data_IF_058892002793
#
_entry.id   IF_058892002793
#
_cell.length_a   1.000
_cell.length_b   1.000
_cell.length_c   1.000
_cell.angle_alpha   90.00
_cell.angle_beta   90.00
_cell.angle_gamma   90.00
#
_symmetry.space_group_name_H-M   'P 1'
#
loop_
_entity.id
_entity.type
_entity.pdbx_description
1 polymer ?
#
# COMPACT_ATOMS: atom_id res chain seq x y z
N UNK A 1 8.94 5.07 -7.51
CA UNK A 1 8.18 3.86 -8.26
C UNK A 1 7.30 3.07 -7.55
N UNK A 2 8.48 2.14 -6.92
CA UNK A 2 8.23 1.33 -6.45
C UNK A 2 6.95 0.78 -5.22
N UNK A 3 6.70 1.48 -4.37
CA UNK A 3 5.01 1.47 -3.66
C UNK A 3 4.04 1.77 -4.89
N UNK A 4 4.34 2.30 -5.52
CA UNK A 4 3.21 3.04 -6.90
C UNK A 4 2.96 1.89 -7.76
N UNK A 5 3.70 1.13 -7.60
CA UNK A 5 3.42 -0.57 -9.01
C UNK A 5 2.40 -0.98 -8.36
N UNK A 6 1.14 -1.16 -8.67
CA UNK A 6 -0.61 -2.27 -8.43
C UNK A 6 0.47 -3.30 -9.82
N UNK A 7 -0.52 -4.53 -9.29
CA UNK A 7 -0.51 -5.30 -10.54
C UNK A 7 -1.74 -6.92 -9.91
N UNK A 8 -1.59 -7.57 -10.57
CA UNK A 8 -2.19 -8.93 -10.93
C UNK A 8 -0.69 -9.98 -10.76
N UNK A 9 -0.48 -10.58 -9.29
CA UNK A 9 0.79 -11.46 -9.17
C UNK A 9 0.48 -12.69 -10.87
N UNK A 10 -1.20 -12.94 -10.64
CA UNK A 10 -1.29 -14.73 -11.30
C UNK A 10 -0.95 -14.15 -13.22
N UNK A 11 -1.44 -12.63 -13.33
CA UNK A 11 -1.27 -12.39 -14.77
C UNK A 11 0.42 -12.12 -15.62
N UNK A 12 0.59 -11.49 -14.56
CA UNK A 12 2.06 -10.58 -14.77
C UNK A 12 1.40 -9.31 -15.29
N UNK A 13 0.16 -8.70 -14.91
CA UNK A 13 -0.20 -7.46 -15.13
C UNK A 13 0.07 -6.45 -14.33
N UNK A 14 0.62 -5.82 -14.57
CA UNK A 14 1.53 -3.97 -14.03
C UNK A 14 0.48 -2.59 -14.36
N UNK A 15 0.40 -2.28 -13.14
CA UNK A 15 -0.36 -0.67 -13.86
C UNK A 15 0.66 0.64 -12.70
N UNK A 16 0.15 1.38 -12.94
CA UNK A 16 0.58 2.59 -11.52
C UNK A 16 -0.73 3.24 -11.15
N UNK A 17 -0.58 3.64 -10.24
CA UNK A 17 -1.80 4.35 -9.19
C UNK A 17 -1.69 5.99 -9.70
N UNK A 18 -0.83 6.50 -10.31
CA UNK A 18 -0.17 7.59 -10.87
C UNK A 18 -0.77 7.66 -12.26
N UNK A 19 -1.27 9.04 -12.05
CA UNK A 19 -1.21 9.41 -13.24
C UNK A 19 -0.24 10.01 -13.84
N UNK A 20 -0.09 9.57 -15.60
CA UNK A 20 0.85 9.61 -16.49
C UNK A 20 1.10 11.17 -16.61
N UNK A 21 0.46 12.04 -16.02
CA UNK A 21 0.99 13.62 -15.73
C UNK A 21 1.76 14.57 -14.52
N UNK A 22 1.43 13.08 -13.48
CA UNK A 22 2.07 13.30 -12.22
C UNK A 22 3.29 12.76 -12.31
N UNK A 23 3.42 11.62 -13.25
CA UNK A 23 5.04 10.87 -13.24
C UNK A 23 5.95 12.09 -14.79
N UNK A 24 4.96 13.00 -15.01
CA UNK A 24 5.73 13.84 -15.90
C UNK A 24 5.89 14.94 -15.20
N UNK A 25 5.44 15.41 -14.10
CA UNK A 25 5.60 16.54 -13.22
C UNK A 25 7.01 15.93 -12.21
N UNK A 26 6.78 15.05 -12.18
CA UNK A 26 8.29 14.29 -10.90
C UNK A 26 8.90 14.24 -11.43
N UNK A 27 9.30 14.22 -12.94
CA UNK A 27 10.32 13.69 -14.05
C UNK A 27 10.74 15.14 -14.35
N UNK A 28 10.14 15.83 -14.20
CA UNK A 28 10.36 17.48 -14.64
C UNK A 28 11.20 17.72 -13.20
N UNK A 29 11.31 17.45 -12.28
CA UNK A 29 11.59 17.89 -11.32
C UNK A 29 12.98 17.50 -10.89
N UNK A 30 13.28 16.44 -11.88
CA UNK A 30 14.66 15.80 -11.90
C UNK A 30 15.57 16.45 -13.41
N UNK A 31 14.89 17.52 -13.59
CA UNK A 31 15.42 18.26 -14.71
C UNK A 31 15.01 17.39 -16.58
N UNK A 32 14.26 16.84 -16.40
CA UNK A 32 14.01 15.33 -17.30
C UNK A 32 12.26 15.92 -17.97
N UNK A 33 12.77 16.81 -18.93
CA UNK A 33 11.24 17.34 -19.46
C UNK A 33 10.99 16.24 -20.47
N UNK A 34 9.21 15.84 -20.62
CA UNK A 34 8.92 14.90 -20.90
C UNK A 34 7.26 15.14 -21.37
N UNK A 35 6.03 14.92 -21.77
CA UNK A 35 4.94 15.05 -22.04
C UNK A 35 4.60 13.85 -21.28
N UNK A 36 3.53 13.95 -21.11
CA UNK A 36 2.09 13.13 -20.34
C UNK A 36 1.94 11.64 -21.61
N UNK A 37 2.25 11.94 -23.05
CA UNK A 37 2.33 11.07 -23.69
C UNK A 37 3.23 10.15 -23.87
N UNK A 38 4.67 10.65 -24.30
CA UNK A 38 6.19 10.34 -23.98
C UNK A 38 5.77 8.95 -22.69
N UNK A 39 5.44 10.07 -21.37
CA UNK A 39 5.30 8.40 -20.70
C UNK A 39 4.26 7.02 -20.60
N UNK A 40 3.57 8.02 -21.29
CA UNK A 40 2.46 6.72 -21.65
C UNK A 40 3.39 5.46 -22.34
N UNK A 41 3.73 5.80 -23.52
CA UNK A 41 5.28 4.98 -24.47
C UNK A 41 5.67 4.23 -23.64
N UNK A 42 6.53 4.95 -22.76
CA UNK A 42 7.92 4.10 -21.81
C UNK A 42 7.00 3.51 -20.97
N UNK A 43 5.95 3.71 -20.24
CA UNK A 43 5.09 2.97 -19.79
C UNK A 43 4.60 1.84 -20.83
N UNK A 44 4.08 1.19 -21.73
CA UNK A 44 3.97 0.24 -22.62
C UNK A 44 4.51 -0.50 -22.58
N UNK A 45 6.10 0.26 -22.84
CA UNK A 45 7.18 -0.41 -23.67
C UNK A 45 8.33 -1.18 -22.28
N UNK A 46 7.49 -0.71 -20.62
CA UNK A 46 7.60 -1.40 -19.44
C UNK A 46 7.19 -2.59 -19.18
N UNK A 47 6.08 -3.13 -19.81
CA UNK A 47 5.00 -3.33 -19.74
C UNK A 47 3.87 -3.17 -18.95
N UNK A 48 3.86 -1.77 -18.56
CA UNK A 48 2.69 -1.39 -17.78
C UNK A 48 0.99 -1.32 -18.76
N UNK A 49 0.01 -1.61 -18.18
CA UNK A 49 -1.24 -0.71 -18.79
C UNK A 49 -1.87 0.25 -18.16
N UNK A 50 -2.36 0.76 -18.91
CA UNK A 50 -2.60 2.50 -18.00
C UNK A 50 -4.08 1.93 -17.89
N UNK A 51 -4.55 2.15 -16.40
CA UNK A 51 -5.89 1.84 -16.55
C UNK A 51 -6.27 3.47 -15.23
N UNK A 52 -7.62 3.85 -15.83
CA UNK A 52 -8.26 4.83 -15.15
C UNK A 52 -8.53 4.42 -13.98
N UNK A 53 -8.59 5.22 -13.01
CA UNK A 53 -9.27 5.07 -11.73
C UNK A 53 -10.37 5.70 -11.34
N UNK A 54 -11.76 4.50 -11.69
CA UNK A 54 -13.32 4.88 -11.54
C UNK A 54 -13.69 4.80 -9.84
N UNK A 55 -13.25 6.04 -8.72
CA UNK A 55 -13.48 6.46 -7.82
C UNK A 55 -15.06 6.33 -7.45
N UNK A 56 -15.38 5.95 -6.97
CA UNK A 56 -16.97 6.61 -6.23
C UNK A 56 -16.88 7.61 -5.46
N UNK A 57 -17.13 8.84 -5.53
CA UNK A 57 -17.19 9.53 -4.04
C UNK A 57 -17.69 9.10 -2.98
N UNK A 58 -17.06 8.96 -2.28
CA UNK A 58 -17.74 8.84 -0.79
C UNK A 58 -18.43 9.98 0.21
N UNK A 59 -19.40 9.93 0.98
CA UNK A 59 -20.03 10.69 1.60
C UNK A 59 -19.41 10.35 2.79
N UNK A 60 -18.64 11.69 3.05
CA UNK A 60 -18.35 11.81 4.19
C UNK A 60 -16.55 11.38 4.42
N UNK A 61 -15.80 11.54 4.47
CA UNK A 61 -14.42 11.16 4.96
C UNK A 61 -14.16 11.77 6.03
N UNK A 62 -14.13 11.23 6.68
CA UNK A 62 -13.06 11.32 8.40
C UNK A 62 -11.84 12.02 8.02
N UNK A 63 -11.57 12.79 8.78
CA UNK A 63 -10.50 13.66 8.46
C UNK A 63 -9.11 12.75 9.13
N UNK A 64 -9.11 11.57 9.85
CA UNK A 64 -8.00 10.83 9.87
C UNK A 64 -8.21 9.70 8.99
N UNK A 65 -8.99 9.27 7.91
CA UNK A 65 -8.83 8.29 6.93
C UNK A 65 -7.26 7.80 6.64
N UNK A 66 -6.41 8.64 6.46
CA UNK A 66 -5.50 8.24 5.74
C UNK A 66 -4.08 7.75 6.95
N UNK A 67 -4.60 8.21 8.28
CA UNK A 67 -2.98 7.84 9.41
C UNK A 67 -3.00 6.27 8.95
N UNK A 68 -3.67 4.97 9.41
CA UNK A 68 -3.60 3.81 9.23
C UNK A 68 -2.85 3.26 8.05
N UNK A 69 -3.22 4.46 6.34
CA UNK A 69 -2.36 4.14 5.32
C UNK A 69 -0.82 4.70 5.64
N UNK A 70 -0.48 5.80 6.38
CA UNK A 70 0.63 6.30 6.82
C UNK A 70 1.51 5.41 7.59
N UNK A 71 0.71 5.13 8.61
CA UNK A 71 1.36 3.90 9.43
C UNK A 71 1.89 2.45 9.35
N UNK A 72 1.00 2.39 7.88
CA UNK A 72 1.36 1.00 7.22
C UNK A 72 2.72 1.81 6.66
N UNK A 73 2.80 2.31 6.06
CA UNK A 73 4.01 3.12 5.54
C UNK A 73 4.91 2.63 5.80
N UNK A 74 5.20 3.59 7.31
CA UNK A 74 6.36 3.64 7.98
C UNK A 74 6.28 2.24 8.32
N UNK A 75 5.82 1.20 8.55
CA UNK A 75 5.95 -0.15 9.04
C UNK A 75 6.49 -0.93 8.00
N UNK A 76 6.34 -0.96 6.74
CA UNK A 76 6.91 -1.13 5.56
C UNK A 76 8.41 -0.88 5.35
N UNK A 77 8.67 0.40 5.97
CA UNK A 77 9.84 0.53 5.36
C UNK A 77 10.81 0.42 6.44
N UNK A 78 10.32 0.04 7.60
CA UNK A 78 11.05 -0.51 8.83
C UNK A 78 11.36 -2.12 8.43
N UNK A 79 10.66 -2.58 8.12
CA UNK A 79 11.00 -4.04 8.18
C UNK A 79 11.50 -4.40 6.67
N UNK A 80 11.34 -3.75 5.73
CA UNK A 80 11.79 -3.31 4.38
C UNK A 80 13.71 -3.22 4.77
N UNK A 81 14.42 -2.60 5.55
CA UNK A 81 15.47 -2.13 6.16
C UNK A 81 16.10 -2.86 7.17
N UNK A 82 15.31 -3.88 7.59
CA UNK A 82 15.82 -4.76 8.57
C UNK A 82 15.18 -6.60 7.54
N UNK A 83 15.14 -6.23 6.78
CA UNK A 83 15.40 -7.31 6.23
C UNK A 83 13.71 -8.91 6.35
N UNK A 84 13.13 -8.16 6.83
CA UNK A 84 12.49 -9.18 7.28
C UNK A 84 11.15 -8.90 6.39
N UNK A 85 10.70 -10.21 6.23
CA UNK A 85 8.95 -10.40 5.14
C UNK A 85 8.28 -9.62 5.95
N UNK A 86 6.56 -9.06 4.74
CA UNK A 86 6.01 -8.04 4.78
C UNK A 86 4.82 -8.94 4.81
N UNK A 87 3.64 -9.14 5.60
CA UNK A 87 2.19 -9.47 5.16
C UNK A 87 1.63 -8.73 5.94
N UNK A 88 0.84 -8.46 4.60
CA UNK A 88 -0.81 -7.37 5.17
C UNK A 88 -1.99 -8.07 4.76
N UNK A 89 -2.76 -8.69 5.98
CA UNK A 89 -3.83 -9.62 6.13
C UNK A 89 -5.17 -8.67 5.97
N UNK A 90 -6.03 -8.75 5.35
CA UNK A 90 -7.65 -7.91 5.71
C UNK A 90 -8.34 -8.69 6.23
N UNK A 91 -8.95 -8.56 7.44
CA UNK A 91 -9.40 -9.73 8.62
C UNK A 91 -11.03 -8.53 7.82
N UNK A 92 -11.30 -9.74 7.33
CA UNK A 92 -12.84 -9.82 7.18
C UNK A 92 -14.08 -9.94 7.94
N UNK A 93 -13.77 -10.23 9.29
CA UNK A 93 -14.00 -10.48 10.57
C UNK A 93 -14.42 -8.98 11.12
N UNK A 94 -15.81 -8.08 11.30
CA UNK A 94 -16.12 -7.58 12.19
C UNK A 94 -15.93 -8.49 13.80
N UNK A 95 -14.85 -7.90 14.87
CA UNK A 95 -15.17 -9.27 15.74
C UNK A 95 -15.56 -8.06 16.62
N UNK A 96 -16.43 -8.55 17.08
CA UNK A 96 -17.47 -8.20 18.32
C UNK A 96 -16.18 -8.32 19.27
N UNK A 97 -16.23 -7.20 20.17
CA UNK A 97 -14.96 -6.66 20.67
C UNK A 97 -15.43 -7.23 22.57
N UNK A 98 -16.61 -7.84 22.63
CA UNK A 98 -16.72 -8.61 24.04
C UNK A 98 -16.01 -9.76 24.25
N UNK A 99 -15.74 -10.69 23.62
CA UNK A 99 -14.96 -11.89 24.20
C UNK A 99 -13.55 -11.87 23.97
N UNK A 100 -12.47 -11.61 24.97
CA UNK A 100 -10.98 -11.78 25.06
C UNK A 100 -10.72 -11.89 26.62
N UNK A 101 -11.08 -13.01 27.14
CA UNK A 101 -10.84 -13.44 28.08
C UNK A 101 -9.37 -13.62 28.94
N UNK A 102 -8.88 -12.27 29.77
CA UNK A 102 -7.77 -12.72 30.47
C UNK A 102 -8.13 -13.70 31.42
N UNK A 103 -7.46 -14.72 30.85
CA UNK A 103 -7.47 -15.97 32.09
C UNK A 103 -5.73 -16.17 31.59
N UNK A 104 -4.99 -15.51 32.82
CA UNK A 104 -3.71 -15.85 33.20
C UNK A 104 -2.89 -15.46 34.20
N UNK A 105 -3.19 -17.13 35.14
CA UNK A 105 -2.88 -17.42 36.24
C UNK A 105 -1.98 -18.59 36.22
N UNK A 106 -1.07 -19.32 35.45
CA UNK A 106 -0.21 -20.87 35.72
C UNK A 106 0.27 -20.34 37.73
N UNK A 107 -0.33 -21.34 38.19
CA UNK A 107 -0.08 -21.89 39.29
C UNK A 107 1.77 -21.81 39.56
N UNK A 108 2.38 -20.74 40.65
CA UNK A 108 3.90 -21.03 40.83
C UNK A 108 4.36 -22.52 41.85
N UNK A 109 5.20 -23.35 41.55
CA UNK A 109 5.54 -23.79 42.13
C UNK A 109 7.35 -24.01 42.33
N UNK A 110 7.44 -23.43 43.51
CA UNK A 110 8.82 -22.92 43.98
C UNK A 110 8.57 -24.62 44.93
N UNK A 111 10.19 -24.99 45.40
CA UNK A 111 10.07 -26.45 46.06
C UNK A 111 10.43 -25.90 47.61
N UNK A 112 9.60 -26.73 48.58
CA UNK A 112 10.23 -27.58 49.67
C UNK A 112 9.74 -28.58 50.33
#
# INVERSE_FOLDING_TARGET
>A
MKHETAGDPMTGLKWTRRTTTKVACELQLLEIEVSANTVVRLLKDMGFSLRVNHKKKSNGSPKNRDARFVHIGDLRQQFATAGKPIISARENLIPDRSLRAQSCARPDLGPV
#
